data_IF_937934044174
#
_entry.id   IF_937934044174
#
_cell.length_a   1.000
_cell.length_b   1.000
_cell.length_c   1.000
_cell.angle_alpha   90.00
_cell.angle_beta   90.00
_cell.angle_gamma   90.00
#
_symmetry.space_group_name_H-M   'P 1'
#
loop_
_entity.id
_entity.type
_entity.pdbx_description
1 polymer ?
#
# COMPACT_ATOMS: atom_id res chain seq x y z
N UNK A 1 -8.65 -14.98 -9.17
CA UNK A 1 -7.28 -14.50 -10.00
C UNK A 1 -7.04 -14.78 -11.35
N UNK A 2 -8.15 -13.78 -12.22
CA UNK A 2 -8.02 -13.39 -13.74
C UNK A 2 -6.75 -13.16 -14.05
N UNK A 3 -6.01 -13.82 -14.79
CA UNK A 3 -4.35 -13.35 -14.97
C UNK A 3 -4.82 -12.67 -16.25
N UNK A 4 -3.56 -11.11 -15.95
CA UNK A 4 -3.61 -9.99 -16.89
C UNK A 4 -3.66 -10.39 -18.59
N UNK A 5 -4.43 -9.72 -19.31
CA UNK A 5 -4.76 -9.76 -20.37
C UNK A 5 -3.08 -9.72 -21.27
N UNK A 6 -2.71 -9.91 -22.11
CA UNK A 6 -1.04 -9.74 -22.87
C UNK A 6 -1.21 -8.02 -23.15
N UNK A 7 -2.39 -6.95 -23.07
CA UNK A 7 -1.98 -5.80 -23.44
C UNK A 7 -2.07 -4.91 -22.49
N UNK A 8 -2.07 -5.16 -21.26
CA UNK A 8 -2.16 -4.26 -20.16
C UNK A 8 -0.99 -3.87 -19.59
N UNK A 9 -0.32 -2.55 -20.22
CA UNK A 9 1.22 -1.86 -19.57
C UNK A 9 0.65 -1.91 -18.20
N UNK A 10 1.18 -3.13 -17.00
CA UNK A 10 0.30 -2.69 -15.99
C UNK A 10 1.63 -3.61 -15.13
N UNK A 11 2.16 -3.25 -13.88
CA UNK A 11 3.21 -4.34 -13.25
C UNK A 11 2.55 -3.66 -11.58
N UNK A 12 2.44 -4.82 -10.64
CA UNK A 12 2.19 -4.94 -9.38
C UNK A 12 3.67 -4.96 -8.24
N UNK A 13 3.65 -4.52 -7.61
CA UNK A 13 4.82 -4.68 -7.00
C UNK A 13 4.41 -4.55 -5.22
N UNK A 14 5.25 -5.17 -4.81
CA UNK A 14 4.78 -5.82 -3.18
C UNK A 14 5.75 -5.56 -2.30
N UNK A 15 5.46 -4.98 -1.67
CA UNK A 15 6.71 -4.63 -0.29
C UNK A 15 6.51 -5.24 0.96
N UNK A 16 7.60 -6.13 0.87
CA UNK A 16 7.68 -7.19 2.19
C UNK A 16 8.44 -6.89 3.45
N UNK A 17 8.74 -7.14 4.12
CA UNK A 17 9.32 -7.29 5.29
C UNK A 17 9.61 -8.60 6.21
N UNK A 18 10.67 -9.32 6.03
CA UNK A 18 10.32 -10.82 6.70
C UNK A 18 11.43 -11.16 7.52
N UNK A 19 11.27 -11.03 9.08
CA UNK A 19 12.73 -11.31 10.07
C UNK A 19 12.41 -12.65 10.24
N UNK A 20 13.80 -13.37 10.16
CA UNK A 20 14.11 -14.53 10.20
C UNK A 20 15.06 -14.36 11.58
N UNK A 21 14.41 -14.89 12.51
CA UNK A 21 14.70 -15.19 14.18
C UNK A 21 14.77 -13.89 14.64
N UNK A 22 16.50 -13.16 15.17
CA UNK A 22 16.60 -12.37 16.06
C UNK A 22 17.60 -11.84 15.19
N UNK A 23 17.76 -12.48 14.01
CA UNK A 23 19.09 -11.94 13.60
C UNK A 23 18.95 -11.25 12.05
N UNK A 24 18.14 -11.77 11.28
CA UNK A 24 18.14 -10.62 10.14
C UNK A 24 16.74 -10.40 9.91
N UNK A 25 16.21 -8.81 8.93
CA UNK A 25 15.13 -8.76 8.63
C UNK A 25 15.33 -8.27 6.89
N UNK A 26 14.24 -8.83 6.48
CA UNK A 26 14.58 -9.23 4.64
C UNK A 26 13.75 -8.70 4.10
N UNK A 27 13.94 -7.10 3.83
CA UNK A 27 13.21 -6.12 2.94
C UNK A 27 13.41 -6.75 1.34
N UNK A 28 12.08 -6.78 0.56
CA UNK A 28 11.85 -7.43 -0.38
C UNK A 28 11.18 -6.49 -1.30
N UNK A 29 11.44 -6.00 -2.42
CA UNK A 29 10.36 -5.80 -3.62
C UNK A 29 10.40 -7.18 -4.16
N UNK A 30 8.87 -7.49 -4.46
CA UNK A 30 8.38 -8.70 -5.55
C UNK A 30 7.73 -8.27 -6.88
N UNK A 31 7.92 -8.53 -7.81
CA UNK A 31 6.34 -8.66 -9.24
C UNK A 31 5.88 -9.49 -8.60
N UNK A 32 4.25 -9.05 -8.86
CA UNK A 32 3.25 -9.98 -8.55
C UNK A 32 3.30 -10.63 -10.36
N UNK A 33 2.85 -11.74 -10.57
CA UNK A 33 3.03 -12.10 -12.15
C UNK A 33 2.18 -13.40 -11.60
N UNK A 34 0.77 -13.38 -12.34
CA UNK A 34 -0.14 -14.76 -12.36
C UNK A 34 -0.48 -16.00 -10.71
N UNK A 35 -0.08 -15.08 -9.78
CA UNK A 35 -0.30 -14.54 -8.30
C UNK A 35 0.58 -15.42 -7.41
N UNK A 36 2.05 -15.02 -8.25
CA UNK A 36 3.34 -15.14 -7.34
C UNK A 36 3.85 -14.14 -7.25
N UNK A 37 4.28 -13.89 -6.12
CA UNK A 37 5.69 -12.74 -5.73
C UNK A 37 6.94 -13.30 -6.55
N UNK A 38 7.19 -12.64 -7.36
CA UNK A 38 8.87 -13.15 -7.91
C UNK A 38 9.39 -11.70 -7.20
N UNK A 39 10.83 -11.85 -6.22
CA UNK A 39 11.72 -11.03 -5.88
C UNK A 39 12.43 -10.48 -6.85
N UNK A 40 12.56 -9.19 -7.17
CA UNK A 40 13.47 -8.06 -7.75
C UNK A 40 14.23 -7.87 -7.37
N UNK A 41 14.14 -7.10 -6.34
CA UNK A 41 14.99 -6.41 -5.35
C UNK A 41 15.11 -6.60 -3.98
N UNK A 42 15.78 -6.52 -3.09
CA UNK A 42 15.64 -6.83 -1.25
C UNK A 42 17.11 -6.49 -1.09
N UNK A 43 17.12 -5.94 0.47
CA UNK A 43 18.18 -5.73 1.45
C UNK A 43 18.22 -6.39 2.56
N UNK A 44 19.10 -7.07 2.75
CA UNK A 44 19.04 -8.19 4.50
C UNK A 44 19.79 -6.71 4.80
N UNK A 45 19.10 -6.44 5.97
CA UNK A 45 19.60 -5.95 7.36
C UNK A 45 19.28 -6.95 8.71
N UNK A 46 20.08 -5.89 10.02
CA UNK A 46 20.54 -6.41 11.28
C UNK A 46 18.64 -6.42 11.88
N UNK A 47 18.02 -7.69 12.60
CA UNK A 47 17.09 -7.44 12.69
C UNK A 47 16.68 -6.32 14.36
N UNK A 48 17.59 -6.67 15.41
CA UNK A 48 17.58 -5.33 16.22
C UNK A 48 18.61 -4.25 15.97
N UNK A 49 19.18 -3.84 14.26
CA UNK A 49 19.84 -2.77 14.23
C UNK A 49 19.14 -1.53 14.87
N UNK A 50 19.86 -0.81 15.63
CA UNK A 50 19.41 1.13 15.41
C UNK A 50 19.19 1.48 14.46
N UNK A 51 18.16 1.71 13.94
CA UNK A 51 18.09 2.85 12.60
C UNK A 51 16.78 2.85 11.93
N UNK A 52 16.65 3.64 11.10
CA UNK A 52 14.95 3.60 10.30
C UNK A 52 15.22 3.06 8.76
N UNK A 53 14.32 1.99 8.53
CA UNK A 53 14.00 1.07 7.54
C UNK A 53 13.98 1.94 6.30
N UNK A 54 13.81 3.15 6.54
CA UNK A 54 13.43 4.34 5.28
C UNK A 54 14.51 4.55 4.20
N UNK A 55 15.90 4.70 4.63
CA UNK A 55 16.81 4.62 3.54
C UNK A 55 17.15 3.53 2.86
N UNK A 56 16.61 2.09 2.98
CA UNK A 56 16.85 0.93 2.82
C UNK A 56 15.60 0.75 1.74
N UNK A 57 14.19 1.15 1.53
CA UNK A 57 13.32 1.17 1.04
C UNK A 57 13.28 1.96 -0.31
N UNK A 58 14.17 3.43 -0.01
CA UNK A 58 14.46 4.55 -0.62
C UNK A 58 15.11 4.03 -1.63
N UNK A 59 16.21 3.40 -1.67
CA UNK A 59 17.33 2.65 -2.39
C UNK A 59 16.70 1.80 -3.38
N UNK A 60 15.61 0.89 -2.71
CA UNK A 60 15.07 -0.26 -4.06
C UNK A 60 13.95 0.09 -4.65
N UNK A 61 13.39 1.23 -4.14
CA UNK A 61 12.46 1.40 -4.76
C UNK A 61 13.43 2.21 -6.01
N UNK A 62 14.54 3.39 -5.51
CA UNK A 62 15.10 3.88 -7.17
C UNK A 62 15.82 3.24 -7.65
N UNK A 63 16.23 1.70 -7.56
CA UNK A 63 16.96 0.99 -8.39
C UNK A 63 15.96 0.52 -9.32
N UNK A 64 14.70 0.82 -8.81
CA UNK A 64 13.65 -0.08 -10.27
C UNK A 64 13.07 0.96 -10.78
N UNK A 65 13.16 2.28 -10.51
CA UNK A 65 12.89 2.99 -11.66
C UNK A 65 13.15 3.10 -12.80
N UNK A 66 14.34 3.05 -13.00
CA UNK A 66 15.05 2.99 -14.42
C UNK A 66 14.36 1.88 -15.65
N UNK A 67 14.24 0.85 -14.50
CA UNK A 67 13.79 -0.46 -14.98
C UNK A 67 12.49 -0.66 -15.85
N UNK A 68 11.49 -0.17 -14.93
CA UNK A 68 9.76 -0.39 -15.50
C UNK A 68 9.82 1.08 -16.84
N UNK A 69 9.19 0.16 -18.13
CA UNK A 69 9.09 1.53 -18.78
C UNK A 69 8.23 2.69 -18.19
N UNK A 70 8.24 3.78 -18.66
CA UNK A 70 7.60 5.07 -18.02
C UNK A 70 5.93 4.99 -18.11
N UNK A 71 5.39 4.37 -19.23
CA UNK A 71 4.01 4.35 -20.06
C UNK A 71 3.19 2.90 -19.46
N UNK A 72 3.74 2.26 -18.73
CA UNK A 72 3.57 1.41 -17.82
C UNK A 72 3.20 1.75 -16.26
N UNK A 73 1.58 1.58 -16.34
CA UNK A 73 0.66 1.72 -14.58
C UNK A 73 1.57 1.32 -13.47
N UNK A 74 2.45 1.76 -12.72
CA UNK A 74 2.58 0.82 -11.66
C UNK A 74 1.88 0.90 -10.48
N UNK A 75 1.79 -0.01 -9.65
CA UNK A 75 0.64 -0.44 -8.41
C UNK A 75 1.51 -1.07 -7.18
N UNK A 76 1.99 -0.21 -6.33
CA UNK A 76 2.90 -0.50 -5.55
C UNK A 76 2.04 -0.57 -4.18
N UNK A 77 2.12 -2.26 -3.75
CA UNK A 77 1.39 -3.03 -2.62
C UNK A 77 2.18 -2.67 -1.21
N UNK A 78 1.86 -2.66 0.05
CA UNK A 78 2.41 -2.95 1.39
C UNK A 78 1.46 -3.84 2.38
N UNK A 79 1.98 -4.41 3.69
CA UNK A 79 0.88 -4.56 4.48
C UNK A 79 1.58 -3.45 5.38
N UNK A 80 0.04 -2.95 6.69
CA UNK A 80 -0.31 -2.67 7.34
C UNK A 80 1.01 -2.13 8.35
N UNK A 81 2.11 -2.71 8.73
CA UNK A 81 3.48 -2.77 9.28
C UNK A 81 4.30 -2.16 8.70
N UNK A 82 4.26 -1.92 6.83
CA UNK A 82 5.03 -1.22 6.78
C UNK A 82 4.41 0.16 6.02
N UNK A 83 3.33 0.67 6.16
CA UNK A 83 2.59 1.97 6.23
C UNK A 83 3.92 3.30 6.64
N UNK A 84 4.27 3.87 5.77
CA UNK A 84 4.66 5.46 6.37
C UNK A 84 4.48 6.50 5.20
N UNK A 85 3.78 7.58 5.51
CA UNK A 85 3.94 8.89 4.63
C UNK A 85 4.76 8.94 4.08
N UNK A 86 6.30 8.76 4.25
CA UNK A 86 7.29 9.43 3.95
C UNK A 86 7.28 7.64 2.31
N UNK A 87 6.76 6.56 2.83
CA UNK A 87 6.87 6.16 1.61
C UNK A 87 6.02 5.90 0.42
N UNK A 88 4.35 6.29 0.87
CA UNK A 88 3.65 6.54 0.21
C UNK A 88 3.78 8.17 -0.92
N UNK A 89 4.48 9.06 -0.35
CA UNK A 89 5.32 10.04 -1.23
C UNK A 89 6.32 9.59 -1.88
N UNK A 90 7.40 8.36 -1.39
CA UNK A 90 7.92 8.33 -2.21
C UNK A 90 8.06 7.47 -3.55
N UNK A 91 6.77 6.39 -3.15
CA UNK A 91 6.41 5.88 -4.27
C UNK A 91 5.58 6.93 -5.72
N UNK A 92 4.66 8.16 -4.90
CA UNK A 92 4.33 8.39 -6.05
C UNK A 92 5.07 10.03 -6.78
N UNK A 93 6.95 10.06 -6.28
CA UNK A 93 7.61 10.33 -6.66
C UNK A 93 8.12 10.02 -7.89
N UNK A 94 8.29 8.85 -7.81
CA UNK A 94 8.12 8.25 -9.41
C UNK A 94 7.41 7.70 -9.88
N UNK A 95 6.26 8.50 -10.19
CA UNK A 95 4.99 8.20 -10.65
C UNK A 95 4.89 6.85 -10.65
N UNK A 96 4.45 6.36 -9.47
CA UNK A 96 3.69 5.31 -9.43
C UNK A 96 2.56 5.25 -8.37
N UNK A 97 1.55 4.16 -8.33
CA UNK A 97 0.63 4.61 -7.37
C UNK A 97 0.63 3.82 -5.97
N UNK A 98 0.94 4.00 -4.95
CA UNK A 98 0.83 3.71 -3.56
C UNK A 98 -0.55 2.84 -3.22
N UNK A 99 -0.75 1.45 -2.95
CA UNK A 99 -1.98 0.87 -2.11
C UNK A 99 -1.72 0.35 -1.08
N UNK A 100 -1.38 1.03 -0.14
CA UNK A 100 -0.93 0.65 1.49
C UNK A 100 -2.05 0.50 2.31
N UNK A 101 -1.97 -0.57 2.85
CA UNK A 101 -2.76 -1.06 4.01
C UNK A 101 -2.12 -0.19 5.27
N UNK A 102 -3.66 0.07 6.15
CA UNK A 102 -3.04 0.71 7.21
C UNK A 102 -3.96 0.10 8.66
N UNK A 103 -3.72 0.35 9.61
CA UNK A 103 -4.28 -0.32 10.56
C UNK A 103 -5.64 0.74 11.29
N UNK A 104 -6.42 -0.27 11.77
CA UNK A 104 -7.72 0.74 12.10
C UNK A 104 -7.92 2.12 12.85
N UNK A 105 -6.99 1.76 13.72
CA UNK A 105 -6.68 2.59 14.95
C UNK A 105 -6.38 4.01 14.75
N UNK A 106 -6.95 4.26 13.34
CA UNK A 106 -6.53 5.54 12.83
C UNK A 106 -7.92 6.28 12.88
N UNK A 107 -7.99 7.64 12.09
CA UNK A 107 -8.78 8.94 11.98
C UNK A 107 -9.28 9.25 10.33
N UNK A 108 -9.81 9.38 9.94
CA UNK A 108 -10.20 9.90 8.37
C UNK A 108 -11.11 11.26 8.91
N UNK A 109 -10.97 12.29 7.57
CA UNK A 109 -11.95 13.48 6.85
C UNK A 109 -12.15 13.34 5.97
N UNK A 110 -13.69 12.68 5.33
CA UNK A 110 -14.09 13.02 3.76
C UNK A 110 -13.93 14.20 3.40
N UNK A 111 -13.79 14.65 2.48
CA UNK A 111 -13.45 15.70 1.72
C UNK A 111 -15.13 16.51 2.01
N UNK A 112 -15.35 17.86 1.94
CA UNK A 112 -16.25 18.21 2.56
C UNK A 112 -17.02 18.21 3.77
N UNK A 113 -16.19 17.33 4.57
CA UNK A 113 -16.64 16.85 5.99
C UNK A 113 -15.86 18.14 7.38
N UNK A 114 -16.31 18.18 7.94
CA UNK A 114 -15.11 19.37 9.24
C UNK A 114 -14.59 18.69 9.81
N UNK A 115 -14.94 17.10 10.61
CA UNK A 115 -14.45 16.61 11.23
C UNK A 115 -13.97 15.15 11.13
N UNK A 116 -12.59 15.16 11.91
CA UNK A 116 -12.03 13.48 11.58
C UNK A 116 -13.19 12.70 12.25
N UNK A 117 -13.18 11.80 11.75
CA UNK A 117 -13.81 10.70 12.08
C UNK A 117 -13.35 9.08 12.10
N UNK A 118 -13.06 8.17 12.85
CA UNK A 118 -13.17 6.78 13.30
C UNK A 118 -12.99 6.58 11.83
N UNK A 119 -12.02 5.39 11.90
CA UNK A 119 -12.18 4.87 10.17
C UNK A 119 -12.60 3.73 10.31
N UNK A 120 -13.01 3.45 11.57
CA UNK A 120 -14.22 2.11 11.90
C UNK A 120 -15.71 2.43 11.18
N UNK A 121 -15.93 3.76 10.94
CA UNK A 121 -17.49 4.89 10.33
C UNK A 121 -17.10 4.31 8.77
N UNK A 122 -16.15 3.93 7.93
CA UNK A 122 -16.12 3.66 6.87
C UNK A 122 -16.75 2.59 6.55
N UNK A 123 -16.29 1.16 6.96
CA UNK A 123 -17.35 0.03 6.86
C UNK A 123 -17.81 -0.13 8.68
N UNK A 124 -18.47 -0.12 8.89
CA UNK A 124 -19.44 -0.88 10.15
C UNK A 124 -19.56 -2.03 10.62
N UNK A 125 -19.85 -2.78 9.26
CA UNK A 125 -20.18 -4.58 9.28
C UNK A 125 -19.91 -4.91 8.20
N UNK A 126 -19.55 -6.59 8.21
CA UNK A 126 -19.10 -7.33 6.91
C UNK A 126 -19.93 -7.47 6.25
N UNK A 127 -19.52 -7.78 4.77
CA UNK A 127 -20.35 -6.74 3.94
C UNK A 127 -20.28 -5.65 2.72
N UNK A 128 -19.89 -4.60 3.98
CA UNK A 128 -19.33 -3.64 3.72
C UNK A 128 -18.22 -3.19 2.87
N UNK A 129 -18.47 -2.47 1.82
CA UNK A 129 -17.36 -1.75 1.08
C UNK A 129 -17.61 -0.24 0.69
N UNK A 130 -16.86 0.32 0.91
CA UNK A 130 -16.69 1.77 0.85
C UNK A 130 -15.41 2.70 0.44
N UNK A 131 -15.57 3.69 -0.82
CA UNK A 131 -14.10 4.30 -1.34
C UNK A 131 -14.51 5.50 -1.45
N UNK A 132 -13.53 6.67 -1.17
CA UNK A 132 -14.00 8.17 -1.26
C UNK A 132 -12.57 8.13 -0.88
N UNK A 133 -12.56 9.93 -1.90
CA UNK A 133 -11.10 10.58 -1.37
C UNK A 133 -11.65 11.32 0.16
N UNK A 134 -10.40 11.46 1.12
CA UNK A 134 -10.20 11.83 1.93
C UNK A 134 -8.97 12.63 2.99
N UNK A 135 -9.01 13.19 3.64
CA UNK A 135 -7.61 13.37 4.40
C UNK A 135 -7.66 12.62 5.79
N UNK A 136 -6.62 11.68 5.42
CA UNK A 136 -6.26 10.66 6.85
C UNK A 136 -5.30 11.02 8.15
N UNK A 137 -5.44 10.99 9.00
CA UNK A 137 -4.51 11.23 10.12
C UNK A 137 -4.52 12.52 11.02
N UNK A 138 -4.91 13.12 11.56
CA UNK A 138 -4.90 14.23 12.21
C UNK A 138 -3.53 15.33 12.56
N UNK A 139 -2.69 14.20 13.08
CA UNK A 139 -1.43 14.74 13.42
C UNK A 139 -0.43 15.15 12.38
N UNK A 140 -0.66 14.05 11.02
CA UNK A 140 0.12 14.30 9.68
C UNK A 140 -0.34 13.64 8.32
N UNK A 141 -1.36 14.92 8.41
CA UNK A 141 -2.23 14.85 7.22
C UNK A 141 -1.88 13.91 6.33
N UNK A 142 -2.63 13.15 5.76
CA UNK A 142 -2.19 12.20 4.20
C UNK A 142 -3.78 12.76 3.34
N UNK A 143 -3.78 13.54 2.29
CA UNK A 143 -4.82 13.43 1.14
C UNK A 143 -4.73 12.65 0.35
N UNK A 144 -5.82 11.29 0.03
CA UNK A 144 -5.44 10.29 -0.63
C UNK A 144 -6.98 9.96 -0.80
N UNK A 145 -7.19 8.63 -1.47
CA UNK A 145 -8.49 8.29 -1.48
C UNK A 145 -8.00 7.05 -0.82
N UNK A 146 -9.61 6.69 0.55
CA UNK A 146 -9.33 5.45 1.75
C UNK A 146 -10.26 4.51 0.81
N UNK A 147 -9.93 3.86 0.63
CA UNK A 147 -10.61 2.21 0.28
C UNK A 147 -10.64 1.18 1.35
N UNK A 148 -11.82 1.08 1.85
CA UNK A 148 -12.17 0.12 3.08
C UNK A 148 -13.51 -0.76 2.46
N UNK A 149 -12.84 -2.10 3.23
CA UNK A 149 -13.62 -3.59 2.78
C UNK A 149 -13.69 -4.13 4.18
N UNK A 150 -14.70 -4.49 4.32
CA UNK A 150 -15.11 -5.74 5.59
C UNK A 150 -15.64 -7.01 4.94
N UNK A 151 -15.29 -7.67 4.17
CA UNK A 151 -15.75 -9.31 3.81
C UNK A 151 -15.99 -10.08 5.02
N UNK A 152 -17.34 -11.12 4.37
CA UNK A 152 -17.46 -12.11 5.58
C UNK A 152 -16.28 -13.51 5.80
N UNK A 153 -16.68 -13.25 7.19
CA UNK A 153 -15.46 -14.04 7.50
C UNK A 153 -14.04 -13.35 7.84
N UNK A 154 -13.85 -12.28 7.92
CA UNK A 154 -12.73 -11.71 8.63
C UNK A 154 -12.98 -11.02 9.51
N UNK A 155 -12.37 -10.95 10.17
CA UNK A 155 -11.94 -10.71 12.22
C UNK A 155 -12.13 -8.69 11.91
N UNK A 156 -11.50 -8.50 10.85
CA UNK A 156 -11.12 -7.28 10.74
C UNK A 156 -10.89 -6.63 9.46
N UNK A 157 -11.76 -5.59 9.25
CA UNK A 157 -12.06 -4.63 7.84
C UNK A 157 -10.55 -4.26 7.24
N UNK A 158 -10.36 -4.28 6.15
CA UNK A 158 -8.83 -4.12 5.28
C UNK A 158 -9.33 -2.70 4.76
N UNK A 159 -8.19 -1.77 5.58
CA UNK A 159 -8.00 -0.63 4.88
C UNK A 159 -6.79 0.07 4.63
N UNK A 160 -6.97 0.89 2.89
CA UNK A 160 -6.10 0.74 2.44
C UNK A 160 -6.13 2.27 2.16
N UNK A 161 -4.79 3.38 1.75
CA UNK A 161 -4.81 4.73 1.32
C UNK A 161 -3.71 3.97 0.01
N UNK A 162 -4.61 5.00 -0.81
CA UNK A 162 -4.17 5.41 -2.27
C UNK A 162 -4.36 6.75 -2.79
N UNK A 163 -3.83 6.68 -4.12
CA UNK A 163 -3.83 7.73 -5.23
C UNK A 163 -5.20 7.83 -5.80
N UNK A 164 -5.22 6.81 -6.34
CA UNK A 164 -6.22 5.74 -7.51
C UNK A 164 -7.84 6.77 -7.09
N UNK A 165 -8.08 6.91 -8.11
CA UNK A 165 -9.55 7.33 -8.14
C UNK A 165 -10.60 6.34 -7.32
N UNK A 166 -11.40 6.36 -6.60
CA UNK A 166 -12.59 5.49 -5.64
C UNK A 166 -12.85 4.74 -6.40
N UNK A 167 -13.43 4.70 -8.01
CA UNK A 167 -13.96 3.69 -7.92
C UNK A 167 -12.57 2.85 -8.77
N UNK A 168 -11.55 3.04 -8.85
CA UNK A 168 -10.43 2.50 -9.27
C UNK A 168 -9.57 1.97 -8.24
N UNK A 169 -9.61 1.81 -7.26
CA UNK A 169 -9.33 1.67 -5.66
C UNK A 169 -10.35 0.54 -5.59
N UNK A 170 -11.61 0.39 -5.75
CA UNK A 170 -12.16 -0.88 -5.26
C UNK A 170 -12.18 -1.85 -5.99
N UNK A 171 -11.81 -1.51 -7.43
CA UNK A 171 -11.73 -2.44 -8.41
C UNK A 171 -11.01 -3.31 -8.81
N UNK A 172 -9.35 -3.45 -7.50
CA UNK A 172 -8.19 -3.46 -7.55
C UNK A 172 -7.85 -4.92 -6.19
N UNK A 173 -9.36 -5.58 -5.82
CA UNK A 173 -9.63 -6.46 -5.07
C UNK A 173 -10.42 -7.49 -6.06
N UNK A 174 -10.27 -7.75 -7.34
CA UNK A 174 -10.38 -8.90 -7.84
C UNK A 174 -9.50 -9.25 -9.04
#
# INVERSE_FOLDING_TARGET
>A
MNGWLPQEKSIVLVLDASTIRTRFTLLVVSVVYRGCGIPVAWKVIEAKGKGSWQPYWLDLLSHLTNTIPQDWLVLVMADRGLYAKWLFQAIQKQGWHPFLRINQLRQFRPVGQPNFVPLTTAVSQSGQSWSGRVICFPSNPLSCTLVARWDCGYKDPWLIVTVLDPNQGEGLWY
#
